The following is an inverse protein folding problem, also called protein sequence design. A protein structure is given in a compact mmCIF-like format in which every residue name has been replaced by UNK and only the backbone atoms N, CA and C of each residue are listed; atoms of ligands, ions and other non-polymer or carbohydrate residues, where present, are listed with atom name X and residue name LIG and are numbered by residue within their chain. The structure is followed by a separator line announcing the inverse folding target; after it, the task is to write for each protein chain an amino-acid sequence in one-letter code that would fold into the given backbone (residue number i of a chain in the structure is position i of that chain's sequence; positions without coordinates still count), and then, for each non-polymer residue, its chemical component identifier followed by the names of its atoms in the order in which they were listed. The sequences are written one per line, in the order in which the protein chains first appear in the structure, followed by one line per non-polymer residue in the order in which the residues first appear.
data_IF_105505025701
#
_entry.id   IF_105505025701
#
_cell.length_a   1.000
_cell.length_b   1.000
_cell.length_c   1.000
_cell.angle_alpha   90.00
_cell.angle_beta   90.00
_cell.angle_gamma   90.00
#
_symmetry.space_group_name_H-M   'P 1'
#
loop_
_entity.id
_entity.type
_entity.pdbx_description
1 polymer ?
#
# COMPACT_ATOMS: atom_id res chain seq x y z
N UNK A 1 -17.86 3.20 11.78
CA UNK A 1 -16.83 3.63 10.73
C UNK A 1 -17.68 4.68 9.59
N UNK A 2 -17.30 6.09 9.28
CA UNK A 2 -17.59 7.00 7.97
C UNK A 2 -17.03 7.09 6.72
N UNK A 3 -17.52 6.70 5.86
CA UNK A 3 -16.91 6.71 4.64
C UNK A 3 -15.54 8.72 4.80
N UNK A 4 -14.85 9.21 3.99
CA UNK A 4 -14.27 9.52 4.12
C UNK A 4 -13.21 10.23 2.65
N UNK A 5 -13.57 11.14 2.56
CA UNK A 5 -12.52 11.57 1.10
C UNK A 5 -11.10 11.81 1.94
N UNK A 6 -10.27 11.77 1.54
CA UNK A 6 -8.84 12.45 1.17
C UNK A 6 -8.01 12.97 0.06
N UNK A 7 -7.70 14.37 0.25
CA UNK A 7 -6.62 14.90 -0.95
C UNK A 7 -5.59 13.81 -1.22
N UNK A 8 -4.97 13.28 -2.21
CA UNK A 8 -3.60 12.00 -2.62
C UNK A 8 -2.75 12.74 -1.48
N UNK A 9 -2.77 14.04 -1.73
CA UNK A 9 -1.12 14.38 -0.71
C UNK A 9 -1.20 14.21 1.02
N UNK A 10 -2.85 14.05 1.32
CA UNK A 10 -3.30 14.05 2.20
C UNK A 10 -3.66 12.44 3.09
N UNK A 11 -3.74 11.16 2.48
CA UNK A 11 -3.54 10.27 2.94
C UNK A 11 -3.39 9.78 3.78
N UNK A 12 -3.93 9.24 5.29
CA UNK A 12 -3.05 9.14 6.44
C UNK A 12 -2.80 7.73 6.35
N UNK A 13 -1.74 7.42 5.77
CA UNK A 13 -0.76 6.36 6.14
C UNK A 13 -0.54 5.38 7.32
N UNK A 14 -0.41 6.21 8.27
CA UNK A 14 0.22 6.04 10.08
C UNK A 14 -1.28 5.62 10.45
N UNK A 15 -2.41 5.71 10.07
CA UNK A 15 -3.41 5.33 10.31
C UNK A 15 -4.25 3.87 9.18
N UNK A 16 -3.16 3.45 8.35
CA UNK A 16 -3.47 2.06 7.24
C UNK A 16 -2.32 1.15 7.55
N UNK A 17 -3.09 0.24 7.14
CA UNK A 17 -2.05 -0.71 6.64
C UNK A 17 -0.52 -0.65 6.86
N UNK A 18 0.49 -0.78 7.21
CA UNK A 18 2.17 -1.12 7.20
C UNK A 18 2.44 -0.99 5.47
N UNK A 19 1.79 -1.92 4.76
CA UNK A 19 1.82 -2.21 3.57
C UNK A 19 1.61 -1.26 2.31
N UNK A 20 0.07 -0.31 2.73
CA UNK A 20 -0.47 0.36 1.95
C UNK A 20 0.37 1.43 1.54
N UNK A 21 1.57 2.20 2.21
CA UNK A 21 2.54 3.06 1.63
C UNK A 21 3.45 2.90 1.08
N UNK A 22 3.44 1.22 0.64
CA UNK A 22 4.49 0.73 -0.24
C UNK A 22 3.64 1.02 -1.51
N UNK A 23 2.77 -0.02 -2.08
CA UNK A 23 1.75 -0.19 -3.01
C UNK A 23 0.93 1.28 -3.81
N UNK A 24 0.37 1.51 -2.66
CA UNK A 24 -0.75 2.87 -2.43
C UNK A 24 -0.15 3.95 -4.18
N UNK A 25 0.91 4.15 -3.52
CA UNK A 25 1.82 5.33 -4.76
C UNK A 25 1.90 5.14 -6.09
N UNK A 26 2.31 3.56 -5.99
CA UNK A 26 2.22 2.67 -7.58
C UNK A 26 0.86 2.99 -8.32
N UNK A 27 -0.30 2.95 -7.44
CA UNK A 27 -1.67 2.79 -7.88
C UNK A 27 -2.19 4.68 -8.57
N UNK A 28 -1.23 5.28 -7.30
CA UNK A 28 -1.49 7.04 -8.00
C UNK A 28 -0.58 6.85 -9.33
N UNK A 29 0.68 6.33 -9.37
CA UNK A 29 0.99 6.30 -11.10
C UNK A 29 0.25 5.82 -12.22
N UNK A 30 -0.42 4.46 -11.93
CA UNK A 30 -1.86 4.11 -12.41
C UNK A 30 -0.59 3.17 -13.17
N UNK A 31 -0.02 2.16 -12.34
CA UNK A 31 0.96 1.41 -12.72
C UNK A 31 0.21 -0.14 -12.02
N UNK A 32 0.66 -1.34 -12.76
CA UNK A 32 0.56 -2.36 -12.33
C UNK A 32 1.66 -3.07 -11.42
N UNK A 33 1.35 -3.84 -10.48
CA UNK A 33 2.72 -4.48 -9.50
C UNK A 33 1.92 -5.89 -9.31
N UNK A 34 2.54 -6.64 -8.51
CA UNK A 34 2.59 -7.93 -7.58
C UNK A 34 3.21 -7.17 -6.33
N UNK A 35 2.79 -7.98 -5.70
CA UNK A 35 3.04 -7.44 -3.85
C UNK A 35 2.76 -8.59 -3.32
N UNK A 36 4.03 -8.64 -1.98
CA UNK A 36 4.32 -9.86 -0.95
C UNK A 36 4.73 -9.34 -0.12
N UNK A 37 3.54 -9.68 1.42
CA UNK A 37 3.90 -8.94 2.51
C UNK A 37 3.92 -9.99 3.47
N UNK A 38 5.21 -10.02 4.39
CA UNK A 38 4.69 -11.35 5.67
C UNK A 38 4.93 -10.13 6.74
N UNK A 39 3.83 -10.60 7.66
CA UNK A 39 3.53 -9.59 8.68
C UNK A 39 3.51 -10.91 10.00
N UNK A 40 4.89 -9.40 11.13
CA UNK A 40 4.37 -10.63 12.19
C UNK A 40 3.64 -9.51 13.13
N UNK A 41 2.72 -10.45 13.28
CA UNK A 41 1.43 -9.44 13.56
C UNK A 41 0.54 -8.48 12.69
N UNK A 42 0.14 -7.52 13.19
CA UNK A 42 -0.55 -6.69 12.29
C UNK A 42 0.31 -5.24 11.72
N UNK A 43 1.63 -4.97 13.04
CA UNK A 43 2.06 -3.68 12.53
C UNK A 43 3.33 -3.68 11.97
N UNK A 44 3.68 -4.92 11.91
CA UNK A 44 5.35 -5.24 12.11
C UNK A 44 5.48 -6.11 10.00
N UNK A 45 5.78 -5.43 9.67
CA UNK A 45 6.67 -6.45 7.92
C UNK A 45 7.75 -6.57 8.38
N UNK A 46 7.34 -8.31 8.34
CA UNK A 46 9.59 -8.68 8.35
C UNK A 46 10.03 -9.05 6.92
N UNK A 47 9.08 -9.41 6.03
CA UNK A 47 9.53 -9.19 4.47
C UNK A 47 8.62 -8.91 3.53
N UNK A 48 9.12 -8.09 2.33
CA UNK A 48 7.99 -7.98 1.72
C UNK A 48 8.88 -7.96 -0.22
N UNK A 49 8.21 -8.16 -1.22
CA UNK A 49 8.66 -8.11 -2.43
C UNK A 49 7.72 -7.33 -3.49
N UNK A 50 7.80 -6.28 -3.57
CA UNK A 50 7.17 -5.30 -4.57
C UNK A 50 7.39 -4.93 -6.29
N UNK A 51 6.85 -5.48 -6.82
CA UNK A 51 7.51 -5.69 -8.72
C UNK A 51 6.45 -5.15 -9.61
N UNK A 52 6.98 -4.01 -10.00
CA UNK A 52 5.90 -3.44 -11.04
C UNK A 52 6.03 -4.64 -12.35
N UNK A 53 4.45 -4.32 -12.99
CA UNK A 53 4.34 -5.49 -14.05
C UNK A 53 3.89 -5.68 -14.94
N UNK A 54 3.80 -5.69 -15.77
CA UNK A 54 2.81 -5.27 -17.43
C UNK A 54 1.63 -5.86 -17.25
N UNK A 55 1.25 -6.91 -16.56
CA UNK A 55 -0.01 -7.39 -16.85
C UNK A 55 -0.14 -8.44 -15.31
N UNK A 56 -1.45 -8.47 -14.75
CA UNK A 56 -1.59 -8.90 -13.28
C UNK A 56 -2.19 -10.84 -13.57
#
# INVERSE_FOLDING_TARGET
MRPQWFQLDEVPFHHMWPDDSYWFPLVLQRKLFRGYFKFQGQDTILEHSLKEVEEV
#
